data_IF_185608085417
#
_entry.id   IF_185608085417
#
_cell.length_a   1.000
_cell.length_b   1.000
_cell.length_c   1.000
_cell.angle_alpha   90.00
_cell.angle_beta   90.00
_cell.angle_gamma   90.00
#
_symmetry.space_group_name_H-M   'P 1'
#
loop_
_entity.id
_entity.type
_entity.pdbx_description
1 polymer ?
#
# COMPACT_ATOMS: atom_id res chain seq x y z
N UNK A 1 -9.75 -18.44 9.63
CA UNK A 1 -9.41 -17.44 9.45
C UNK A 1 -8.49 -16.50 10.74
N UNK A 2 -7.20 -16.10 10.72
CA UNK A 2 -6.09 -16.07 11.53
C UNK A 2 -6.28 -14.31 12.03
N UNK A 3 -6.17 -13.93 13.31
CA UNK A 3 -6.12 -12.31 13.76
C UNK A 3 -4.80 -12.28 13.90
N UNK A 4 -4.56 -11.39 13.56
CA UNK A 4 -3.11 -10.34 14.55
C UNK A 4 -3.89 -9.16 15.03
N UNK A 5 -3.20 -9.19 15.95
CA UNK A 5 -3.32 -7.67 16.71
C UNK A 5 -2.43 -6.88 17.08
N UNK A 6 -1.89 -5.60 16.77
CA UNK A 6 -1.13 -4.64 16.69
C UNK A 6 -1.19 -3.45 17.92
N UNK A 7 -0.24 -3.40 18.12
CA UNK A 7 -0.32 -1.89 18.85
C UNK A 7 0.72 -0.75 17.89
N UNK A 8 0.11 0.17 17.67
CA UNK A 8 0.79 1.52 16.85
C UNK A 8 0.37 2.27 17.27
N UNK A 9 1.53 3.91 16.93
CA UNK A 9 1.48 5.01 17.48
C UNK A 9 0.15 5.86 17.27
N UNK A 10 -1.05 6.71 17.78
CA UNK A 10 -1.69 7.43 17.69
C UNK A 10 -1.58 8.14 16.23
N UNK A 11 -0.64 8.23 16.10
CA UNK A 11 -0.18 9.53 14.72
C UNK A 11 -0.58 8.36 13.68
N UNK A 12 -0.28 7.09 14.11
CA UNK A 12 -0.64 6.06 12.58
C UNK A 12 -2.00 5.92 13.00
N UNK A 13 -2.14 5.41 13.76
CA UNK A 13 -3.86 5.06 13.70
C UNK A 13 -4.87 6.61 13.14
N UNK A 14 -5.05 7.77 13.46
CA UNK A 14 -5.64 8.59 13.06
C UNK A 14 -5.26 8.74 11.28
N UNK A 15 -3.82 8.60 10.62
CA UNK A 15 -3.43 8.79 9.36
C UNK A 15 -4.45 7.13 8.53
N UNK A 16 -4.16 6.24 9.33
CA UNK A 16 -5.12 4.95 8.70
C UNK A 16 -6.67 5.24 8.75
N UNK A 17 -6.92 6.01 9.65
CA UNK A 17 -9.06 6.33 9.81
C UNK A 17 -8.81 7.28 8.93
N UNK A 18 -7.91 8.07 8.57
CA UNK A 18 -8.13 9.47 7.36
C UNK A 18 -8.15 8.88 5.97
N UNK A 19 -7.24 8.17 6.06
CA UNK A 19 -6.97 7.11 4.87
C UNK A 19 -8.19 6.43 4.41
N UNK A 20 -8.59 5.36 5.43
CA UNK A 20 -10.34 4.88 5.56
C UNK A 20 -11.20 5.62 4.79
N UNK A 21 -11.32 6.55 5.73
CA UNK A 21 -12.55 7.76 5.50
C UNK A 21 -12.16 8.12 3.69
N UNK A 22 -11.58 8.61 3.63
CA UNK A 22 -11.42 8.91 2.26
C UNK A 22 -11.68 8.21 1.37
N UNK A 23 -11.48 6.88 1.34
CA UNK A 23 -11.29 5.69 0.06
C UNK A 23 -12.66 5.15 0.52
N UNK A 24 -13.67 5.46 1.53
CA UNK A 24 -14.86 4.85 1.60
C UNK A 24 -14.72 3.33 2.14
N UNK A 25 -13.87 3.01 2.72
CA UNK A 25 -12.97 1.53 3.26
C UNK A 25 -12.80 1.12 4.48
N UNK A 26 -12.11 0.03 5.12
CA UNK A 26 -11.99 -0.20 6.32
C UNK A 26 -10.69 -0.07 6.61
N UNK A 27 -10.10 0.25 7.66
CA UNK A 27 -8.88 0.34 8.23
C UNK A 27 -7.82 -0.81 7.70
N UNK A 28 -8.38 -1.75 8.19
CA UNK A 28 -8.00 -3.30 7.73
C UNK A 28 -7.88 -3.24 6.46
N UNK A 29 -8.95 -2.74 5.58
CA UNK A 29 -8.28 -2.72 4.07
C UNK A 29 -6.96 -2.06 3.69
N UNK A 30 -6.89 -0.56 4.45
CA UNK A 30 -5.88 -0.18 3.99
C UNK A 30 -4.57 -0.53 4.06
N UNK A 31 -4.93 -1.21 5.64
CA UNK A 31 -3.35 -2.18 5.88
C UNK A 31 -2.65 -3.55 4.97
N UNK A 32 -3.72 -4.08 4.91
CA UNK A 32 -3.63 -5.26 3.79
C UNK A 32 -3.28 -4.88 2.33
N UNK A 33 -4.04 -3.09 1.52
CA UNK A 33 -3.59 -2.79 0.35
C UNK A 33 -1.92 -2.36 0.50
N UNK A 34 -1.74 -1.55 1.65
CA UNK A 34 -0.25 -1.58 1.65
C UNK A 34 0.78 -2.84 2.00
N UNK A 35 0.13 -3.61 2.49
CA UNK A 35 1.24 -4.66 2.69
C UNK A 35 1.31 -5.71 1.28
N UNK A 36 -0.17 -5.43 0.42
CA UNK A 36 0.46 -5.67 -1.18
C UNK A 36 1.29 -4.89 -1.57
N UNK A 37 1.55 -3.34 -1.39
CA UNK A 37 2.46 -2.68 -2.39
C UNK A 37 3.96 -3.06 -1.81
N UNK A 38 4.00 -3.22 -0.84
CA UNK A 38 5.40 -3.71 -0.34
C UNK A 38 5.93 -4.83 -0.93
N UNK A 39 4.49 -5.54 -0.75
CA UNK A 39 5.30 -7.44 -1.52
C UNK A 39 5.40 -7.31 -2.90
N UNK A 40 5.18 -6.11 -3.50
CA UNK A 40 5.19 -6.29 -4.95
C UNK A 40 6.36 -5.30 -5.11
N UNK A 41 7.02 -4.49 -4.14
CA UNK A 41 7.81 -3.84 -4.64
C UNK A 41 9.46 -4.81 -4.45
N UNK A 42 8.94 -5.60 -2.81
CA UNK A 42 10.15 -6.40 -3.17
C UNK A 42 10.50 -7.27 -4.36
N UNK A 43 9.25 -7.80 -4.75
CA UNK A 43 8.93 -8.99 -5.82
C UNK A 43 10.21 -7.69 -7.16
N UNK A 44 9.68 -6.38 -7.25
CA UNK A 44 10.01 -5.79 -8.32
C UNK A 44 11.48 -6.00 -8.22
N UNK A 45 12.04 -5.49 -6.80
CA UNK A 45 13.65 -5.45 -6.37
C UNK A 45 14.08 -6.21 -6.52
N UNK A 46 13.51 -7.76 -6.24
CA UNK A 46 14.45 -9.21 -6.54
C UNK A 46 14.20 -9.50 -8.38
N UNK A 47 13.55 -8.79 -9.11
CA UNK A 47 13.57 -9.35 -10.14
C UNK A 47 14.68 -7.67 -11.08
N UNK A 48 15.27 -7.27 -10.25
CA UNK A 48 16.07 -5.97 -10.94
C UNK A 48 15.16 -4.74 -11.46
N UNK A 49 13.63 -4.59 -11.18
CA UNK A 49 12.97 -3.74 -11.93
C UNK A 49 13.08 -2.35 -11.10
N UNK A 50 13.34 -1.10 -11.77
CA UNK A 50 13.64 -0.21 -10.98
C UNK A 50 12.26 0.89 -9.97
N UNK A 51 11.06 0.31 -10.56
CA UNK A 51 10.29 0.99 -10.16
C UNK A 51 8.69 0.03 -10.02
N UNK A 52 7.77 1.12 -9.65
CA UNK A 52 6.45 -0.03 -9.37
C UNK A 52 5.35 0.79 -10.28
N UNK A 53 4.38 1.02 -11.25
CA UNK A 53 3.72 1.45 -11.87
C UNK A 53 1.98 0.97 -11.54
N UNK A 54 0.99 1.79 -10.85
CA UNK A 54 -0.01 1.95 -10.71
C UNK A 54 -0.57 2.00 -12.38
N UNK A 55 -1.90 1.32 -12.91
CA UNK A 55 -2.80 1.59 -14.26
C UNK A 55 -3.73 1.37 -13.87
N UNK A 56 -4.88 2.03 -14.59
CA UNK A 56 -5.88 1.74 -14.81
C UNK A 56 -6.48 1.35 -16.58
N UNK A 57 -5.57 2.00 -17.18
CA UNK A 57 -5.47 1.69 -18.32
C UNK A 57 -3.96 1.16 -18.37
N UNK A 58 -3.48 -0.31 -19.75
CA UNK A 58 -1.99 -0.40 -19.80
C UNK A 58 -1.24 0.38 -20.62
N UNK A 59 -2.22 0.87 -21.83
CA UNK A 59 -1.07 2.18 -22.41
C UNK A 59 -0.97 3.61 -21.55
N UNK A 60 -0.88 4.04 -20.31
CA UNK A 60 -0.98 4.55 -19.32
C UNK A 60 -0.51 4.21 -18.22
N UNK A 61 0.53 5.57 -17.34
CA UNK A 61 0.86 5.15 -16.35
C UNK A 61 0.16 6.42 -15.16
N UNK A 62 -0.95 6.02 -14.24
CA UNK A 62 -1.61 6.74 -13.71
C UNK A 62 -0.06 7.85 -12.15
N UNK A 63 0.43 6.19 -11.55
CA UNK A 63 1.66 6.44 -10.71
C UNK A 63 2.46 6.38 -10.62
N UNK A 64 3.52 6.49 -10.40
CA UNK A 64 4.99 6.08 -10.32
C UNK A 64 5.12 5.89 -8.40
N UNK A 65 5.62 4.65 -8.22
CA UNK A 65 6.64 4.79 -7.19
C UNK A 65 7.93 4.22 -7.19
N UNK A 66 8.94 5.61 -7.11
CA UNK A 66 10.43 5.10 -7.19
C UNK A 66 11.50 5.08 -6.28
N UNK A 67 11.41 3.87 -5.77
CA UNK A 67 12.40 2.79 -5.35
C UNK A 67 12.56 3.84 -3.49
N UNK A 68 11.27 4.26 -3.08
CA UNK A 68 11.63 4.96 -1.68
C UNK A 68 11.21 4.19 -0.43
N UNK A 69 10.57 2.73 -1.01
CA UNK A 69 10.38 2.31 0.42
C UNK A 69 11.17 1.11 0.95
#
# INVERSE_FOLDING_TARGET
>A
MRRLDLLISADLDQELTAIAEGAGICRHDVLRRGLAVLKAARIARARGLPHIGFTTDPARLDLELLNVL
#
